data_IF_240836274492
#
_entry.id   IF_240836274492
#
_cell.length_a   1.000
_cell.length_b   1.000
_cell.length_c   1.000
_cell.angle_alpha   90.00
_cell.angle_beta   90.00
_cell.angle_gamma   90.00
#
_symmetry.space_group_name_H-M   'P 1'
#
loop_
_entity.id
_entity.type
_entity.pdbx_description
1 polymer ?
#
# COMPACT_ATOMS: atom_id res chain seq x y z
N UNK A 1 -9.02 26.20 28.46
CA UNK A 1 -7.95 25.53 27.85
C UNK A 1 -8.17 24.99 26.58
N UNK A 2 -7.51 25.50 25.58
CA UNK A 2 -7.37 25.01 24.01
C UNK A 2 -7.05 23.63 23.78
N UNK A 3 -7.64 23.11 23.55
CA UNK A 3 -7.69 21.92 22.85
C UNK A 3 -6.65 22.17 21.42
N UNK A 4 -5.21 21.91 21.47
CA UNK A 4 -4.76 22.14 20.39
C UNK A 4 -5.36 20.98 19.77
N UNK A 5 -5.87 21.57 18.70
CA UNK A 5 -5.99 20.58 17.33
C UNK A 5 -4.71 19.93 17.27
N UNK A 6 -4.24 19.11 17.16
CA UNK A 6 -3.42 18.22 16.64
C UNK A 6 -2.68 18.20 15.00
N UNK A 7 -2.70 19.24 14.49
CA UNK A 7 -1.90 19.57 13.34
C UNK A 7 -1.27 18.44 12.77
N UNK A 8 -1.80 17.35 12.45
CA UNK A 8 -0.76 16.37 11.35
C UNK A 8 -1.03 17.16 10.13
N UNK A 9 0.12 17.63 9.54
CA UNK A 9 1.07 18.92 8.93
C UNK A 9 0.83 17.80 8.08
N UNK A 10 -0.12 17.03 7.05
CA UNK A 10 0.21 16.22 6.12
C UNK A 10 -0.37 17.51 5.15
N UNK A 11 0.15 17.07 3.47
CA UNK A 11 -0.35 17.49 2.37
C UNK A 11 -2.00 17.29 2.16
N UNK A 12 -2.42 18.02 0.95
CA UNK A 12 -3.44 17.88 0.67
C UNK A 12 -3.87 16.08 0.01
N UNK A 13 -2.56 15.55 -0.67
CA UNK A 13 -2.36 14.38 -1.19
C UNK A 13 -2.91 13.25 0.09
N UNK A 14 -2.01 13.31 1.64
CA UNK A 14 -1.95 12.53 2.38
C UNK A 14 -3.82 12.72 3.20
N UNK A 15 -4.45 13.89 3.06
CA UNK A 15 -5.44 14.00 3.82
C UNK A 15 -6.71 13.11 2.31
N UNK A 16 -6.32 12.81 1.44
CA UNK A 16 -7.08 12.45 0.68
C UNK A 16 -6.62 10.92 0.13
N UNK A 17 -5.64 10.59 0.23
CA UNK A 17 -4.99 9.01 -0.08
C UNK A 17 -3.85 8.29 0.83
N UNK A 18 -4.34 9.11 1.42
CA UNK A 18 -3.46 7.68 3.00
C UNK A 18 -4.07 6.44 2.93
N UNK A 19 -3.23 6.15 3.20
CA UNK A 19 -3.18 3.95 3.10
C UNK A 19 -3.06 3.66 4.64
N UNK A 20 -3.57 2.76 4.29
CA UNK A 20 -3.82 1.93 6.64
C UNK A 20 -2.63 0.91 6.69
N UNK A 21 -2.30 0.66 5.59
CA UNK A 21 -1.37 -0.43 5.19
C UNK A 21 0.22 0.61 5.42
N UNK A 22 0.36 1.78 5.39
CA UNK A 22 1.38 2.55 5.06
C UNK A 22 1.73 2.46 6.64
N UNK A 23 3.33 2.44 7.18
CA UNK A 23 3.73 2.42 8.49
C UNK A 23 4.17 3.89 8.20
N UNK A 24 4.37 4.67 7.54
CA UNK A 24 5.09 5.98 7.65
C UNK A 24 3.84 6.71 7.18
N UNK A 25 2.25 6.19 7.06
CA UNK A 25 1.68 7.32 6.96
C UNK A 25 1.44 8.61 7.97
N UNK A 26 1.17 9.91 7.08
CA UNK A 26 1.03 10.93 8.05
C UNK A 26 -0.64 11.46 8.31
N UNK A 27 -1.45 11.26 8.22
CA UNK A 27 -2.67 11.03 8.37
C UNK A 27 -3.69 10.14 8.37
N UNK A 28 -4.62 10.53 8.73
CA UNK A 28 -5.69 9.50 8.88
C UNK A 28 -6.21 8.43 7.61
N UNK A 29 -6.49 7.19 7.37
CA UNK A 29 -6.30 6.42 6.26
C UNK A 29 -7.99 6.53 5.66
N UNK A 30 -7.86 6.65 4.38
CA UNK A 30 -8.97 6.78 3.51
C UNK A 30 -8.99 5.73 2.54
N UNK A 31 -10.31 5.12 3.00
CA UNK A 31 -10.87 3.79 2.59
C UNK A 31 -10.90 4.19 1.04
N UNK A 32 -10.17 2.46 0.35
CA UNK A 32 -10.36 2.21 -1.38
C UNK A 32 -11.69 3.13 -1.82
N UNK A 33 -12.10 2.76 -0.95
CA UNK A 33 -13.96 2.83 -2.16
C UNK A 33 -14.37 4.29 -1.76
N UNK A 34 -13.70 5.19 -1.17
CA UNK A 34 -13.97 6.84 -0.53
C UNK A 34 -13.29 7.41 -1.28
N UNK A 35 -11.84 7.16 -2.25
CA UNK A 35 -11.46 7.81 -3.03
C UNK A 35 -11.90 8.26 -4.19
N UNK A 36 -11.73 9.63 -4.14
CA UNK A 36 -11.96 10.32 -5.41
C UNK A 36 -10.65 10.46 -6.30
N UNK A 37 -10.74 9.92 -7.09
CA UNK A 37 -9.52 9.55 -8.43
C UNK A 37 -9.12 10.64 -8.67
N UNK A 38 -10.23 11.47 -9.38
CA UNK A 38 -9.72 12.85 -10.00
C UNK A 38 -8.62 13.47 -8.76
N UNK A 39 -9.29 13.64 -8.04
CA UNK A 39 -8.67 14.98 -6.52
C UNK A 39 -7.29 13.76 -6.52
N UNK A 40 -7.53 12.62 -6.23
CA UNK A 40 -6.27 12.53 -5.64
C UNK A 40 -5.20 12.22 -6.86
N UNK A 41 -5.29 11.64 -7.31
CA UNK A 41 -4.01 11.92 -8.98
C UNK A 41 -3.71 13.51 -9.05
N UNK A 42 -4.62 14.59 -8.97
CA UNK A 42 -4.23 15.88 -9.21
C UNK A 42 -3.33 16.77 -7.83
N UNK A 43 -4.14 16.60 -6.81
CA UNK A 43 -2.98 16.75 -5.47
C UNK A 43 -1.55 15.85 -5.48
N UNK A 44 -1.79 14.54 -4.99
CA UNK A 44 0.01 13.84 -5.27
C UNK A 44 0.74 13.99 -6.39
N UNK A 45 -0.20 14.83 -8.07
CA UNK A 45 1.38 15.02 -8.65
C UNK A 45 1.30 16.39 -8.47
N UNK A 46 1.01 17.51 -7.68
CA UNK A 46 1.88 18.51 -7.21
C UNK A 46 2.42 18.11 -6.52
N UNK A 47 2.06 16.93 -5.12
CA UNK A 47 2.74 16.90 -4.07
C UNK A 47 3.83 16.45 -4.14
N UNK A 48 4.12 15.43 -5.36
CA UNK A 48 5.19 15.01 -6.16
C UNK A 48 6.35 16.04 -6.36
N UNK A 49 5.99 16.47 -7.17
CA UNK A 49 6.65 17.83 -7.96
C UNK A 49 7.29 18.89 -6.33
N UNK A 50 6.70 19.33 -5.97
CA UNK A 50 6.99 20.16 -4.85
C UNK A 50 7.93 19.95 -3.54
N UNK A 51 7.71 18.46 -3.50
CA UNK A 51 8.55 17.56 -2.71
C UNK A 51 10.11 17.82 -2.39
N UNK A 52 10.57 17.81 -1.68
CA UNK A 52 12.27 17.99 -1.73
C UNK A 52 12.63 16.63 -0.94
N UNK A 53 11.40 16.09 0.06
CA UNK A 53 12.44 14.90 0.65
C UNK A 53 11.95 13.34 -0.07
N UNK A 54 13.15 12.54 -0.08
CA UNK A 54 12.95 11.14 -0.80
C UNK A 54 11.69 10.59 -0.22
N UNK A 55 11.88 10.17 0.68
CA UNK A 55 10.43 9.95 1.74
C UNK A 55 8.94 10.09 1.73
N UNK A 56 8.90 11.61 1.64
CA UNK A 56 7.44 12.14 0.81
C UNK A 56 7.29 11.40 -0.19
N UNK A 57 8.33 11.78 -1.23
CA UNK A 57 7.92 11.79 -2.56
C UNK A 57 7.84 10.42 -2.88
N UNK A 58 8.32 9.63 -2.25
CA UNK A 58 7.85 8.01 -2.53
C UNK A 58 6.59 7.25 -1.83
N UNK A 59 6.31 8.65 -0.59
CA UNK A 59 4.60 8.09 -0.47
C UNK A 59 3.84 8.78 -1.18
N UNK A 60 3.46 9.85 -1.57
CA UNK A 60 2.85 10.54 -2.41
C UNK A 60 3.16 9.88 -3.57
N UNK A 61 3.70 9.11 -4.47
CA UNK A 61 3.84 8.50 -5.39
C UNK A 61 2.77 7.06 -5.22
N UNK A 62 3.47 6.45 -4.17
CA UNK A 62 2.52 5.68 -3.84
C UNK A 62 0.77 6.09 -3.57
N UNK A 63 0.43 7.08 -3.23
CA UNK A 63 -1.05 7.46 -2.70
C UNK A 63 -1.59 8.10 -4.10
N UNK A 64 -0.76 8.67 -5.19
CA UNK A 64 -0.98 8.66 -6.40
C UNK A 64 -1.54 7.19 -7.15
N UNK A 65 -0.53 6.15 -6.92
CA UNK A 65 -0.96 5.21 -7.49
C UNK A 65 -2.16 4.21 -6.88
N UNK A 66 -3.13 4.42 -5.88
CA UNK A 66 -3.88 4.61 -5.55
C UNK A 66 -4.72 5.40 -6.05
N UNK A 67 -5.09 6.18 -6.33
CA UNK A 67 -5.73 7.05 -7.33
C UNK A 67 -5.84 6.76 -8.82
N UNK A 68 -5.01 6.16 -9.28
CA UNK A 68 -4.77 5.40 -10.74
C UNK A 68 -5.89 4.56 -10.57
N UNK A 69 -5.14 3.46 -9.60
CA UNK A 69 -5.98 1.99 -9.29
C UNK A 69 -7.54 2.58 -9.88
N UNK A 70 -7.88 3.40 -8.62
CA UNK A 70 -9.14 3.58 -8.20
C UNK A 70 -10.10 4.02 -9.91
N UNK A 71 -9.16 5.45 -10.47
CA UNK A 71 -9.53 5.58 -11.92
C UNK A 71 -9.38 4.60 -13.28
N UNK A 72 -9.59 2.96 -12.66
CA UNK A 72 -9.03 1.76 -13.70
C UNK A 72 -7.64 2.37 -14.68
N UNK A 73 -7.11 2.24 -14.11
CA UNK A 73 -5.57 3.06 -14.78
C UNK A 73 -4.76 2.17 -14.30
N UNK A 74 -4.76 0.88 -13.78
CA UNK A 74 -3.40 0.15 -13.48
C UNK A 74 -2.45 0.02 -14.21
N UNK A 75 -2.17 0.25 -15.18
CA UNK A 75 -0.89 0.42 -15.91
C UNK A 75 -0.19 1.83 -15.31
N UNK A 76 -0.57 2.84 -15.27
CA UNK A 76 -0.49 3.93 -14.48
C UNK A 76 0.06 3.79 -12.48
N UNK A 77 -0.51 3.21 -12.01
CA UNK A 77 -0.88 2.45 -10.82
C UNK A 77 0.66 1.83 -10.60
N UNK A 78 0.45 0.72 -11.39
CA UNK A 78 1.73 -0.01 -11.53
C UNK A 78 3.00 0.66 -11.09
N UNK A 79 2.97 1.64 -12.43
CA UNK A 79 4.51 2.51 -12.65
C UNK A 79 4.29 3.51 -11.47
N UNK A 80 4.01 3.65 -10.81
CA UNK A 80 4.13 4.80 -9.28
C UNK A 80 4.44 3.89 -8.52
N UNK A 81 3.75 2.35 -8.69
CA UNK A 81 4.18 1.58 -7.56
C UNK A 81 5.50 0.86 -7.52
N UNK A 82 6.10 0.88 -8.67
CA UNK A 82 7.88 0.72 -9.08
C UNK A 82 8.61 1.96 -8.34
N UNK A 83 7.73 3.06 -8.90
CA UNK A 83 8.73 3.83 -8.90
C UNK A 83 8.65 4.12 -6.86
N UNK A 84 7.94 4.01 -6.47
CA UNK A 84 7.74 4.40 -4.78
C UNK A 84 8.77 3.05 -4.32
N UNK A 85 8.25 1.95 -5.05
CA UNK A 85 9.40 0.72 -4.16
C UNK A 85 10.71 1.23 -4.22
N UNK A 86 11.59 1.32 -5.85
CA UNK A 86 12.99 2.07 -6.03
C UNK A 86 13.52 2.81 -5.03
N UNK A 87 12.12 3.73 -4.77
CA UNK A 87 12.65 4.62 -3.55
C UNK A 87 12.47 4.46 -2.06
N UNK A 88 12.42 2.93 -2.05
CA UNK A 88 12.59 1.84 -0.34
C UNK A 88 11.29 2.06 0.18
N UNK A 89 10.35 2.18 -0.33
CA UNK A 89 9.12 3.01 0.10
C UNK A 89 7.97 1.27 0.78
N UNK A 90 8.16 0.97 2.05
CA UNK A 90 7.79 -0.55 2.18
C UNK A 90 6.48 -0.63 1.72
N UNK A 91 5.41 -0.21 1.95
CA UNK A 91 3.87 -0.06 1.49
C UNK A 91 3.69 -0.49 0.10
N UNK A 92 5.10 0.26 -0.69
CA UNK A 92 4.57 0.32 -2.53
C UNK A 92 5.19 -1.47 -2.69
N UNK A 93 6.06 -1.90 -1.72
CA UNK A 93 5.79 -3.62 -1.83
C UNK A 93 4.84 -4.15 -1.57
N UNK A 94 4.49 -3.80 -0.69
CA UNK A 94 2.87 -4.30 -0.71
C UNK A 94 1.75 -3.98 -0.99
N UNK A 95 1.89 -2.82 -2.38
CA UNK A 95 0.60 -2.64 -3.52
C UNK A 95 1.65 -3.58 -4.25
N UNK A 96 2.59 -3.39 -4.56
CA UNK A 96 3.15 -4.32 -5.94
C UNK A 96 2.61 -6.24 -5.81
N UNK A 97 2.77 -6.39 -4.53
CA UNK A 97 2.32 -7.82 -3.75
C UNK A 97 0.90 -8.16 -4.47
N UNK A 98 0.03 -7.54 -3.87
CA UNK A 98 -1.36 -7.29 -3.90
C UNK A 98 -2.10 -7.34 -5.70
N UNK A 99 -1.32 -6.53 -6.22
CA UNK A 99 -1.00 -6.40 -7.53
C UNK A 99 -1.59 -7.40 -8.21
N UNK A 100 0.19 -8.49 -8.01
CA UNK A 100 0.74 -9.66 -8.74
C UNK A 100 -0.55 -10.60 -7.85
N UNK A 101 -0.53 -10.72 -6.85
CA UNK A 101 -1.64 -11.76 -5.90
C UNK A 101 -3.03 -11.72 -6.67
N UNK A 102 -3.65 -10.73 -7.02
CA UNK A 102 -5.08 -10.68 -8.16
C UNK A 102 -5.08 -10.26 -9.40
N UNK A 103 -3.92 -10.63 -10.12
CA UNK A 103 -4.08 -9.49 -11.16
C UNK A 103 -3.98 -8.37 -11.86
N UNK A 104 -4.05 -7.56 -10.65
CA UNK A 104 -4.32 -6.54 -11.35
C UNK A 104 -3.81 -5.42 -12.27
N UNK A 105 -3.76 -5.65 -13.22
CA UNK A 105 -2.83 -4.58 -13.88
C UNK A 105 -1.95 -5.67 -14.94
N UNK A 106 -1.58 -6.99 -13.97
CA UNK A 106 -0.38 -7.55 -14.04
C UNK A 106 -1.08 -8.84 -14.01
N UNK A 107 -0.03 -9.94 -14.82
CA UNK A 107 -0.48 -11.30 -14.84
C UNK A 107 -0.10 -11.68 -13.50
N UNK A 108 -0.92 -12.87 -12.74
CA UNK A 108 -1.24 -13.33 -11.51
C UNK A 108 -0.13 -14.13 -11.23
N UNK A 109 1.14 -14.19 -10.05
CA UNK A 109 1.90 -14.45 -9.61
C UNK A 109 2.28 -14.65 -8.30
N UNK A 110 1.63 -15.93 -7.90
CA UNK A 110 1.78 -15.53 -6.51
C UNK A 110 3.15 -16.11 -6.28
N UNK A 111 4.11 -16.63 -6.61
CA UNK A 111 5.29 -16.70 -5.98
C UNK A 111 6.05 -14.85 -5.95
N UNK A 112 5.88 -14.35 -6.83
CA UNK A 112 6.32 -12.60 -6.76
C UNK A 112 5.67 -12.01 -5.59
N UNK A 113 4.13 -12.23 -5.19
CA UNK A 113 2.76 -11.96 -4.60
C UNK A 113 4.06 -12.05 -3.04
N UNK A 114 4.15 -13.38 -2.96
CA UNK A 114 4.81 -13.74 -1.76
C UNK A 114 6.63 -13.02 -1.47
N UNK A 115 6.90 -12.91 -2.48
CA UNK A 115 8.04 -12.58 -2.38
C UNK A 115 8.47 -11.19 -1.73
N UNK A 116 7.43 -9.96 -2.45
CA UNK A 116 6.85 -8.88 -1.69
C UNK A 116 6.28 -8.83 -0.74
N UNK A 117 5.45 -9.37 -0.76
CA UNK A 117 4.56 -9.60 1.04
C UNK A 117 5.98 -9.60 2.05
N UNK A 118 6.88 -10.86 1.95
CA UNK A 118 7.59 -11.33 2.88
C UNK A 118 8.65 -10.06 3.07
N UNK A 119 8.94 -8.94 1.81
CA UNK A 119 9.76 -7.96 1.79
C UNK A 119 9.14 -7.07 2.89
N UNK A 120 7.87 -6.92 2.29
CA UNK A 120 6.98 -5.58 2.60
C UNK A 120 6.93 -6.03 4.44
N UNK A 121 6.29 -7.10 4.82
CA UNK A 121 6.56 -7.24 6.52
C UNK A 121 7.83 -6.84 7.08
N UNK A 122 8.91 -7.11 6.39
CA UNK A 122 10.00 -7.34 7.28
C UNK A 122 10.39 -5.73 7.17
N UNK A 123 10.21 -5.05 6.29
CA UNK A 123 10.18 -3.42 6.57
C UNK A 123 8.89 -2.72 7.29
N UNK A 124 8.05 -3.41 8.32
CA UNK A 124 7.07 -2.93 8.98
C UNK A 124 5.43 -3.33 8.31
N UNK A 125 5.46 -3.41 7.14
CA UNK A 125 4.09 -3.48 6.61
C UNK A 125 3.28 -4.73 7.03
N UNK A 126 2.56 -4.13 8.35
CA UNK A 126 1.79 -5.38 9.24
C UNK A 126 0.69 -5.86 8.58
N UNK A 127 -0.23 -4.80 7.61
CA UNK A 127 -0.72 -5.76 6.60
C UNK A 127 -0.59 -6.75 5.85
N UNK A 128 0.91 -6.78 5.63
CA UNK A 128 1.41 -7.83 4.36
C UNK A 128 1.37 -9.43 5.30
N UNK A 129 1.47 -9.42 6.55
CA UNK A 129 1.19 -11.11 7.40
C UNK A 129 -0.52 -11.50 6.60
N UNK A 130 -1.37 -10.20 6.84
CA UNK A 130 -2.80 -10.63 6.49
C UNK A 130 -2.78 -11.10 4.96
N UNK A 131 -2.14 -10.22 3.88
CA UNK A 131 -1.88 -10.59 2.55
C UNK A 131 -1.29 -12.22 2.51
N UNK A 132 -0.33 -12.58 3.51
CA UNK A 132 0.17 -13.75 3.25
C UNK A 132 -0.82 -14.87 3.16
N UNK A 133 -1.38 -14.41 4.75
CA UNK A 133 -2.32 -15.38 5.00
C UNK A 133 -3.26 -15.61 3.95
N UNK A 134 -3.89 -14.65 3.66
CA UNK A 134 -4.71 -14.89 2.00
C UNK A 134 -4.23 -15.75 0.86
N UNK A 135 -2.84 -15.29 0.47
CA UNK A 135 -2.50 -15.84 -0.44
C UNK A 135 -2.31 -17.54 -0.23
N UNK A 136 -1.84 -18.19 1.02
CA UNK A 136 -1.34 -19.31 1.54
C UNK A 136 -2.74 -20.02 1.68
N UNK A 137 -3.73 -19.49 1.87
CA UNK A 137 -5.39 -19.89 2.08
C UNK A 137 -5.69 -20.19 0.55
N UNK A 138 -5.21 -20.04 -0.51
CA UNK A 138 -5.93 -19.93 -1.72
C UNK A 138 -6.08 -21.32 -2.37
N UNK A 139 -7.09 -21.95 -1.77
CA UNK A 139 -7.62 -23.46 -2.28
C UNK A 139 -6.93 -23.78 -4.01
N UNK A 140 -5.81 -24.53 -4.38
CA UNK A 140 -5.40 -24.77 -5.78
C UNK A 140 -4.19 -23.54 -5.90
N UNK A 141 -3.71 -22.73 -5.54
CA UNK A 141 -2.66 -22.39 -5.37
C UNK A 141 -1.46 -23.02 -5.40
N UNK A 142 -0.68 -23.21 -5.79
CA UNK A 142 0.75 -23.75 -5.70
C UNK A 142 1.48 -23.31 -4.20
N UNK A 143 1.25 -22.49 -3.54
CA UNK A 143 1.35 -22.08 -2.71
C UNK A 143 0.54 -22.38 -1.04
N UNK A 144 -0.24 -23.23 -1.75
CA UNK A 144 -1.46 -23.40 -0.56
C UNK A 144 -1.17 -24.61 0.78
N UNK A 145 -1.21 -23.60 1.88
CA UNK A 145 -0.89 -23.93 3.13
C UNK A 145 -1.62 -23.80 4.11
N UNK A 146 -2.66 -24.44 4.42
CA UNK A 146 -3.57 -23.87 5.65
C UNK A 146 -2.75 -23.69 7.16
N UNK A 147 -1.47 -24.62 7.20
CA UNK A 147 -0.48 -23.69 9.00
C UNK A 147 -0.15 -22.71 8.42
N UNK A 148 0.73 -22.35 7.62
CA UNK A 148 1.31 -21.28 7.27
C UNK A 148 0.18 -19.89 7.01
N UNK A 149 -0.72 -20.22 6.77
CA UNK A 149 -1.90 -19.02 6.92
C UNK A 149 -2.69 -18.88 8.29
N UNK A 150 -2.74 -19.77 8.62
CA UNK A 150 -2.80 -19.50 10.07
C UNK A 150 -1.81 -18.72 10.59
N UNK A 151 -0.35 -18.79 10.30
CA UNK A 151 0.69 -18.74 11.45
C UNK A 151 0.73 -17.03 10.95
N UNK A 152 0.98 -16.85 10.03
CA UNK A 152 0.52 -15.06 9.28
C UNK A 152 -0.81 -14.14 9.49
N UNK A 153 -1.77 -15.27 9.90
CA UNK A 153 -2.90 -14.40 10.22
C UNK A 153 -2.66 -14.59 11.63
N UNK A 154 -2.09 -14.79 12.98
CA UNK A 154 -1.64 -14.52 14.06
C UNK A 154 -0.66 -13.27 14.30
N UNK A 155 0.20 -13.65 13.16
CA UNK A 155 1.25 -12.45 12.98
C UNK A 155 0.46 -11.47 12.87
N UNK A 156 -0.51 -10.71 12.34
CA UNK A 156 -1.48 -9.86 11.84
C UNK A 156 -1.89 -9.71 13.16
N UNK A 157 -2.82 -10.44 13.47
CA UNK A 157 -3.71 -10.20 15.12
C UNK A 157 -2.41 -9.51 16.22
N UNK A 158 -1.01 -10.05 16.93
CA UNK A 158 -0.23 -9.68 17.67
C UNK A 158 0.09 -8.47 17.11
N UNK A 159 0.47 -7.87 15.81
CA UNK A 159 0.43 -6.59 15.72
C UNK A 159 -0.17 -5.15 15.54
N UNK A 160 -1.19 -5.42 15.33
CA UNK A 160 -2.72 -4.77 15.33
C UNK A 160 -3.41 -4.23 16.73
N UNK A 161 -3.16 -5.24 18.04
CA UNK A 161 -3.32 -4.89 18.98
C UNK A 161 -2.57 -4.62 19.50
#
# INVERSE_FOLDING_TARGET
MTLASISYAGSECDHLAALEADPLSVSMAIKFEDLNAEKVIAACSEAIVTSQEKTEKARFTLQRARGYFRAGNAVAALKDLLVAHDLGYPAASFGLATAHFLGDGVEKNVSRAETLFLESYREGVTWSARGLALLYSEVGSDLYDTEKSILWENKFNEEIN
#
